data_IF_490072461924
#
_entry.id   IF_490072461924
#
_cell.length_a   1.000
_cell.length_b   1.000
_cell.length_c   1.000
_cell.angle_alpha   90.00
_cell.angle_beta   90.00
_cell.angle_gamma   90.00
#
_symmetry.space_group_name_H-M   'P 1'
#
loop_
_entity.id
_entity.type
_entity.pdbx_description
1 polymer ?
#
# COMPACT_ATOMS: atom_id res chain seq x y z
N UNK A 1 -5.02 -25.89 21.70
CA UNK A 1 -4.65 -24.07 22.04
C UNK A 1 -3.45 -23.95 21.59
N UNK A 2 -2.66 -23.23 21.02
CA UNK A 2 -1.18 -22.99 20.94
C UNK A 2 -1.46 -21.49 20.28
N UNK A 3 -1.18 -21.07 21.20
CA UNK A 3 -0.88 -19.28 21.50
C UNK A 3 -0.31 -18.74 20.37
N UNK A 4 -0.72 -17.99 19.60
CA UNK A 4 0.03 -16.79 18.43
C UNK A 4 1.63 -16.04 19.59
N UNK A 5 2.57 -17.24 18.83
CA UNK A 5 4.13 -16.40 19.45
C UNK A 5 4.17 -15.55 18.00
N UNK A 6 4.20 -14.16 18.64
CA UNK A 6 4.68 -12.89 17.60
C UNK A 6 5.74 -12.87 17.05
N UNK A 7 6.34 -12.84 15.33
CA UNK A 7 7.29 -13.04 14.92
C UNK A 7 8.52 -12.06 15.23
N UNK A 8 8.63 -11.37 15.95
CA UNK A 8 9.66 -10.59 16.27
C UNK A 8 10.64 -11.56 17.49
N UNK A 9 10.59 -12.83 17.77
CA UNK A 9 11.13 -14.20 18.73
C UNK A 9 12.00 -14.53 18.04
N UNK A 10 12.11 -14.46 16.95
CA UNK A 10 12.71 -15.84 15.64
C UNK A 10 14.16 -15.73 15.43
N UNK A 11 14.09 -14.36 15.10
CA UNK A 11 15.95 -13.99 14.91
C UNK A 11 16.32 -13.57 16.54
N UNK A 12 15.71 -13.21 17.13
CA UNK A 12 16.34 -13.34 18.36
C UNK A 12 16.46 -14.90 19.66
N UNK A 13 15.35 -15.51 19.24
CA UNK A 13 15.34 -16.75 19.70
C UNK A 13 16.16 -17.64 19.13
N UNK A 14 16.75 -18.31 17.71
CA UNK A 14 17.07 -18.40 17.27
C UNK A 14 18.77 -18.10 17.69
N UNK A 15 19.42 -17.30 17.98
CA UNK A 15 20.28 -16.90 18.39
C UNK A 15 20.90 -17.12 20.07
N UNK A 16 19.63 -17.22 20.81
CA UNK A 16 19.64 -17.47 22.76
C UNK A 16 19.91 -18.90 22.28
N UNK A 17 18.92 -19.50 21.15
CA UNK A 17 19.64 -21.13 21.12
C UNK A 17 20.12 -21.65 20.71
N UNK A 18 21.14 -21.17 20.20
CA UNK A 18 22.53 -21.51 19.78
C UNK A 18 23.38 -21.43 21.01
N UNK A 19 23.58 -22.86 21.37
CA UNK A 19 24.64 -23.44 22.46
C UNK A 19 25.51 -23.36 21.58
N UNK A 20 26.54 -22.33 20.83
CA UNK A 20 27.72 -22.16 20.60
C UNK A 20 28.25 -22.79 21.92
N UNK A 21 29.42 -24.10 21.56
CA UNK A 21 30.54 -24.00 22.42
C UNK A 21 31.36 -22.65 22.01
N UNK A 22 32.03 -22.16 23.16
CA UNK A 22 33.21 -20.80 22.91
C UNK A 22 34.03 -21.29 22.29
N UNK A 23 33.89 -20.95 20.85
CA UNK A 23 35.32 -21.39 20.15
C UNK A 23 35.36 -19.61 20.17
N UNK A 24 36.39 -19.82 20.03
CA UNK A 24 37.01 -17.75 19.39
C UNK A 24 37.11 -17.25 18.17
N UNK A 25 35.99 -17.19 18.13
CA UNK A 25 35.53 -16.63 16.80
C UNK A 25 35.70 -15.24 16.60
N UNK A 26 36.45 -15.18 16.06
CA UNK A 26 36.78 -13.50 15.51
C UNK A 26 35.24 -12.78 15.27
N UNK A 27 34.56 -14.02 14.49
CA UNK A 27 32.92 -13.42 13.84
C UNK A 27 31.76 -12.80 14.59
N UNK A 28 31.85 -11.87 15.25
CA UNK A 28 30.27 -11.33 15.91
C UNK A 28 28.88 -11.50 15.36
N UNK A 29 28.30 -12.22 15.48
CA UNK A 29 26.95 -12.68 15.03
C UNK A 29 25.80 -11.92 15.12
N UNK A 30 26.01 -11.23 16.33
CA UNK A 30 25.16 -10.18 17.33
C UNK A 30 25.73 -8.87 16.27
N UNK A 31 26.48 -8.27 16.26
CA UNK A 31 27.45 -7.25 15.54
C UNK A 31 26.76 -7.30 13.87
N UNK A 32 26.95 -8.56 13.63
CA UNK A 32 26.33 -8.96 12.18
C UNK A 32 25.16 -8.58 11.53
N UNK A 33 24.15 -9.43 12.47
CA UNK A 33 22.65 -9.10 12.64
C UNK A 33 22.00 -7.73 13.04
N UNK A 34 22.83 -6.96 14.04
CA UNK A 34 22.69 -5.51 13.55
C UNK A 34 22.98 -4.86 12.31
N UNK A 35 23.54 -5.31 11.69
CA UNK A 35 24.24 -4.66 10.63
C UNK A 35 23.57 -5.11 9.69
N UNK A 36 22.89 -5.79 9.90
CA UNK A 36 21.83 -6.24 8.59
C UNK A 36 20.87 -5.70 8.99
N UNK A 37 19.86 -5.16 10.03
CA UNK A 37 19.36 -4.05 10.39
C UNK A 37 19.50 -3.07 9.76
N UNK A 38 20.47 -2.24 10.64
CA UNK A 38 20.98 -1.14 9.88
C UNK A 38 21.14 -1.08 8.18
N UNK A 39 21.21 -1.68 7.74
CA UNK A 39 21.62 -2.03 6.20
C UNK A 39 20.02 -2.09 5.82
N UNK A 40 19.04 -2.59 6.15
CA UNK A 40 17.26 -2.25 5.73
C UNK A 40 17.25 -0.66 5.91
N UNK A 41 17.39 -0.19 6.99
CA UNK A 41 16.74 1.24 7.01
C UNK A 41 17.72 2.31 6.91
N UNK A 42 18.92 1.83 5.77
CA UNK A 42 19.81 2.62 5.45
C UNK A 42 19.22 3.12 3.70
N UNK A 43 18.00 1.65 3.65
CA UNK A 43 17.29 1.90 2.55
C UNK A 43 16.11 2.80 2.75
N UNK A 44 15.93 3.15 3.69
CA UNK A 44 14.48 4.40 4.07
C UNK A 44 14.99 5.47 3.21
N UNK A 45 13.48 5.76 2.60
CA UNK A 45 13.55 7.32 2.37
C UNK A 45 14.27 8.74 3.74
N UNK A 46 15.08 9.58 3.30
CA UNK A 46 15.64 10.14 4.51
C UNK A 46 14.27 11.15 4.88
N UNK A 47 13.96 11.27 6.01
CA UNK A 47 13.39 12.40 6.46
C UNK A 47 13.46 14.03 5.99
N UNK A 48 12.42 14.43 6.20
CA UNK A 48 12.85 15.92 5.66
C UNK A 48 11.19 16.31 4.64
N UNK A 49 11.19 17.97 4.37
CA UNK A 49 10.35 19.07 3.72
C UNK A 49 9.87 17.92 2.65
N UNK A 50 8.71 17.61 2.17
CA UNK A 50 8.44 17.21 0.73
C UNK A 50 7.27 18.03 0.50
N UNK A 51 6.84 18.32 -0.68
CA UNK A 51 5.63 18.44 -1.57
C UNK A 51 5.15 17.76 -2.19
N UNK A 52 3.89 17.32 -1.60
CA UNK A 52 2.91 16.32 -2.51
C UNK A 52 2.33 16.98 -3.77
N UNK A 53 2.02 16.46 -4.88
CA UNK A 53 1.60 16.88 -6.32
C UNK A 53 -0.06 16.33 -6.50
N UNK A 54 0.06 14.92 -6.00
CA UNK A 54 -1.14 14.20 -6.06
C UNK A 54 -1.38 13.48 -5.08
N UNK A 55 -2.55 13.15 -4.78
CA UNK A 55 -3.30 12.06 -3.93
C UNK A 55 -2.58 10.66 -5.06
N UNK A 56 -2.24 9.33 -4.26
CA UNK A 56 -1.65 8.65 -4.43
C UNK A 56 -3.03 7.28 -4.09
N UNK A 57 -3.24 6.56 -5.14
CA UNK A 57 -4.33 5.55 -4.65
C UNK A 57 -4.30 4.51 -3.96
N UNK A 58 -2.62 4.12 -3.78
CA UNK A 58 -2.43 3.50 -2.34
C UNK A 58 -2.77 3.85 -1.21
N UNK A 59 -2.58 4.88 -0.95
CA UNK A 59 -3.20 5.41 0.04
C UNK A 59 -4.55 5.71 0.85
N UNK A 60 -5.65 5.58 -0.61
CA UNK A 60 -6.79 5.78 -0.12
C UNK A 60 -7.43 4.31 0.84
N UNK A 61 -8.32 4.79 1.55
CA UNK A 61 -8.58 3.92 2.57
C UNK A 61 -7.99 3.59 3.64
N UNK A 62 -6.38 3.91 3.72
CA UNK A 62 -5.51 3.34 4.30
C UNK A 62 -4.70 4.54 5.50
N UNK A 63 -5.27 4.09 7.22
CA UNK A 63 -4.81 5.33 7.81
C UNK A 63 -5.09 6.83 7.88
N UNK A 64 -3.80 7.47 7.95
CA UNK A 64 -3.73 8.50 7.41
C UNK A 64 -3.58 9.25 5.96
N UNK A 65 -4.25 8.32 4.96
CA UNK A 65 -4.66 8.41 4.14
C UNK A 65 -6.43 8.61 3.58
N UNK A 66 -6.79 8.62 5.06
CA UNK A 66 -8.60 9.05 5.22
C UNK A 66 -8.32 10.59 5.78
N UNK A 67 -7.18 11.19 6.32
CA UNK A 67 -7.34 12.58 7.14
C UNK A 67 -6.88 13.69 5.94
N UNK A 68 -7.91 14.44 6.00
CA UNK A 68 -8.12 15.66 5.06
C UNK A 68 -7.10 16.54 5.39
N UNK A 69 -6.42 16.78 7.11
CA UNK A 69 -5.40 17.31 7.23
C UNK A 69 -3.82 16.71 7.13
N UNK A 70 -4.04 15.54 6.60
CA UNK A 70 -2.46 15.06 6.19
C UNK A 70 -2.58 15.75 4.53
N UNK A 71 -3.52 15.64 3.88
CA UNK A 71 -3.51 16.07 2.39
C UNK A 71 -2.58 17.38 2.41
N UNK A 72 -3.65 17.98 3.11
CA UNK A 72 -3.31 19.66 2.75
C UNK A 72 -1.90 19.98 3.49
N UNK A 73 -1.60 19.63 4.34
CA UNK A 73 -0.12 19.23 4.69
C UNK A 73 1.04 18.76 3.92
N UNK A 74 0.62 17.73 3.18
CA UNK A 74 1.35 17.32 2.46
C UNK A 74 1.54 17.93 1.14
N UNK A 75 0.41 18.46 0.39
CA UNK A 75 0.79 19.55 -0.46
C UNK A 75 0.83 21.05 -0.31
N UNK A 76 1.24 21.24 1.19
CA UNK A 76 2.17 22.34 1.46
C UNK A 76 3.39 22.16 2.31
N UNK A 77 3.67 21.42 1.74
CA UNK A 77 5.24 20.69 1.69
C UNK A 77 6.19 20.43 3.24
N UNK A 78 5.07 19.72 3.73
CA UNK A 78 5.02 18.71 5.19
C UNK A 78 6.75 18.07 5.24
N UNK A 79 7.34 18.62 6.51
CA UNK A 79 8.13 17.56 7.31
C UNK A 79 7.56 15.98 7.28
N UNK A 80 7.98 15.12 6.75
CA UNK A 80 8.01 13.57 6.59
C UNK A 80 8.74 12.84 7.49
N UNK A 81 8.76 12.09 8.52
CA UNK A 81 9.43 10.87 9.30
C UNK A 81 8.96 9.96 8.63
N UNK A 82 10.00 8.55 8.38
CA UNK A 82 9.75 7.31 8.01
C UNK A 82 10.05 6.70 9.30
N UNK A 83 8.74 6.54 9.83
CA UNK A 83 8.91 5.55 10.95
C UNK A 83 8.95 4.23 11.13
N UNK A 84 9.16 3.35 9.41
CA UNK A 84 9.22 2.09 10.07
C UNK A 84 10.36 1.13 10.12
N UNK A 85 10.52 0.58 11.23
CA UNK A 85 11.59 -0.63 11.57
C UNK A 85 12.00 -1.08 10.38
N UNK A 86 13.03 -2.16 10.68
CA UNK A 86 13.73 -2.82 9.48
C UNK A 86 13.25 -4.01 9.91
N UNK A 87 12.09 -4.59 9.63
CA UNK A 87 11.29 -5.38 9.79
C UNK A 87 10.50 -4.98 8.75
N UNK A 88 9.57 -3.68 8.48
CA UNK A 88 8.74 -2.98 7.94
C UNK A 88 9.42 -2.96 6.85
N UNK A 89 10.41 -2.29 6.66
CA UNK A 89 11.49 -2.35 5.11
C UNK A 89 11.90 -3.33 4.73
N UNK A 90 11.88 -4.48 5.42
CA UNK A 90 12.30 -5.66 4.68
C UNK A 90 10.71 -6.22 4.03
N UNK A 91 9.49 -6.26 4.90
CA UNK A 91 8.46 -6.66 4.38
C UNK A 91 7.93 -5.84 3.01
N UNK A 92 8.28 -4.66 2.93
CA UNK A 92 8.10 -3.44 1.64
C UNK A 92 8.85 -4.38 0.04
N UNK A 93 9.99 -4.46 0.50
CA UNK A 93 11.64 -4.80 0.43
C UNK A 93 10.71 -5.89 -0.80
N UNK A 94 10.79 -6.91 -0.06
CA UNK A 94 9.66 -8.54 -0.33
C UNK A 94 8.67 -8.61 -1.30
N UNK A 95 7.67 -6.88 -0.70
CA UNK A 95 6.46 -6.87 -1.89
C UNK A 95 7.03 -6.68 -3.14
N UNK A 96 7.78 -5.84 -3.16
CA UNK A 96 8.34 -4.82 -4.58
C UNK A 96 9.02 -6.28 -5.13
N UNK A 97 9.77 -7.45 -4.84
CA UNK A 97 10.24 -8.37 -5.59
C UNK A 97 8.94 -9.34 -6.44
N UNK A 98 8.30 -9.39 -5.27
CA UNK A 98 7.24 -9.92 -5.75
C UNK A 98 6.24 -9.53 -7.05
N UNK A 99 6.23 -8.53 -6.65
CA UNK A 99 5.25 -7.61 -8.12
C UNK A 99 6.41 -8.03 -9.07
N UNK A 100 7.90 -7.48 -9.12
CA UNK A 100 8.62 -7.89 -10.16
C UNK A 100 8.44 -9.18 -11.22
N UNK A 101 8.26 -10.41 -10.25
CA UNK A 101 8.65 -11.60 -10.32
C UNK A 101 7.09 -12.46 -10.80
N UNK A 102 6.17 -11.66 -10.47
CA UNK A 102 4.69 -11.87 -10.75
C UNK A 102 4.58 -11.60 -12.19
N UNK A 103 4.79 -10.01 -12.25
CA UNK A 103 4.40 -9.13 -13.22
C UNK A 103 5.29 -9.93 -14.69
N UNK A 104 6.63 -10.23 -14.66
CA UNK A 104 7.80 -10.77 -15.33
C UNK A 104 7.33 -12.11 -15.95
N UNK A 105 6.26 -12.64 -14.92
CA UNK A 105 5.66 -14.34 -15.45
C UNK A 105 4.71 -14.01 -15.88
N UNK A 106 3.89 -13.31 -15.70
CA UNK A 106 2.28 -13.04 -16.50
C UNK A 106 2.98 -12.41 -17.91
N UNK A 107 3.92 -11.47 -17.98
CA UNK A 107 4.14 -11.13 -19.19
C UNK A 107 4.76 -11.76 -20.08
N UNK A 108 5.53 -12.96 -19.45
CA UNK A 108 5.97 -14.02 -20.56
C UNK A 108 5.16 -14.95 -21.79
N UNK A 109 4.02 -14.72 -20.67
CA UNK A 109 2.81 -15.87 -21.41
C UNK A 109 2.24 -15.08 -22.38
N UNK A 110 1.72 -14.30 -22.70
CA UNK A 110 1.77 -13.27 -23.92
C UNK A 110 2.81 -13.80 -24.93
N UNK A 111 4.09 -14.17 -25.12
CA UNK A 111 5.28 -14.62 -25.41
C UNK A 111 5.10 -15.53 -26.08
N UNK A 112 5.29 -16.19 -27.59
CA UNK A 112 5.13 -17.09 -29.03
C UNK A 112 5.84 -18.47 -28.08
N UNK A 113 6.19 -18.49 -27.23
CA UNK A 113 6.83 -19.66 -26.17
C UNK A 113 5.47 -20.32 -25.13
N UNK A 114 4.43 -19.80 -25.03
CA UNK A 114 3.12 -20.40 -24.17
C UNK A 114 2.02 -19.66 -24.83
N UNK A 115 2.08 -19.47 -26.14
CA UNK A 115 0.73 -20.09 -26.79
C UNK A 115 -0.63 -19.73 -26.32
N UNK A 116 -0.73 -19.33 -24.85
CA UNK A 116 -2.01 -19.24 -24.52
C UNK A 116 -2.91 -18.19 -25.35
N UNK A 117 -3.91 -18.88 -26.21
CA UNK A 117 -4.45 -17.93 -26.92
C UNK A 117 -5.40 -17.01 -26.72
N UNK A 118 -5.00 -16.57 -25.43
CA UNK A 118 -6.28 -15.40 -25.08
C UNK A 118 -5.62 -14.57 -24.09
N UNK A 119 -4.01 -14.59 -23.58
CA UNK A 119 -3.23 -13.02 -23.59
C UNK A 119 -2.88 -12.69 -24.82
N UNK A 120 -3.12 -11.58 -25.32
CA UNK A 120 -3.14 -10.64 -26.47
C UNK A 120 -1.46 -9.64 -26.31
N UNK A 121 -1.80 -9.32 -24.90
CA UNK A 121 -0.90 -8.46 -24.61
C UNK A 121 -0.43 -8.22 -22.92
N UNK A 122 0.13 -7.70 -22.45
CA UNK A 122 0.65 -7.04 -21.02
C UNK A 122 1.34 -5.99 -20.95
N UNK A 123 0.49 -4.83 -19.90
CA UNK A 123 1.10 -4.07 -19.88
C UNK A 123 1.63 -3.99 -18.55
N UNK A 124 2.58 -3.74 -17.90
CA UNK A 124 2.80 -3.59 -16.23
C UNK A 124 3.49 -1.75 -15.69
N UNK A 125 3.59 -1.25 -14.62
CA UNK A 125 3.69 -0.28 -14.22
C UNK A 125 2.98 0.64 -15.44
N UNK A 126 1.72 0.63 -15.01
CA UNK A 126 1.02 1.39 -16.56
C UNK A 126 0.82 2.89 -15.23
N UNK A 127 1.09 3.64 -15.83
CA UNK A 127 0.82 5.24 -15.04
C UNK A 127 -0.35 5.65 -15.71
N UNK A 128 -1.47 6.39 -14.45
CA UNK A 128 -2.56 6.92 -14.42
C UNK A 128 -2.05 8.06 -14.22
N UNK A 129 -2.92 9.26 -14.32
CA UNK A 129 -2.96 11.11 -14.12
C UNK A 129 -4.03 11.19 -14.10
N UNK A 130 -4.73 11.96 -13.31
CA UNK A 130 -5.94 12.74 -12.86
C UNK A 130 -5.65 13.87 -12.62
N UNK A 131 -5.59 15.44 -13.39
CA UNK A 131 -5.66 16.22 -13.16
C UNK A 131 -6.70 17.15 -12.06
N UNK A 132 -7.80 16.95 -12.11
CA UNK A 132 -8.53 17.57 -10.65
C UNK A 132 -9.72 15.99 -10.69
N UNK A 133 -9.71 16.14 -9.56
CA UNK A 133 -8.56 15.97 -8.41
C UNK A 133 -7.40 15.34 -8.67
N UNK A 134 -6.19 15.74 -8.04
CA UNK A 134 -5.03 15.31 -8.89
C UNK A 134 -4.56 14.19 -8.20
N UNK A 135 -4.74 13.21 -9.14
CA UNK A 135 -4.47 12.21 -8.84
C UNK A 135 -2.91 11.05 -9.76
N UNK A 136 -1.77 10.29 -9.14
CA UNK A 136 -0.80 10.25 -10.03
C UNK A 136 -0.93 8.53 -8.94
N UNK A 137 -0.79 7.68 -9.93
CA UNK A 137 -0.60 6.02 -9.46
C UNK A 137 0.08 5.37 -10.67
N UNK A 138 0.22 3.95 -10.16
CA UNK A 138 0.90 2.83 -11.14
C UNK A 138 -0.23 1.73 -11.01
N UNK A 139 -0.35 1.20 -12.41
CA UNK A 139 -1.35 0.30 -12.12
C UNK A 139 -0.29 -1.44 -12.63
N UNK A 140 -0.44 -2.44 -11.66
CA UNK A 140 0.36 -3.33 -11.64
C UNK A 140 0.52 -4.10 -12.84
N UNK A 141 -1.11 -4.44 -13.28
CA UNK A 141 -0.86 -4.82 -15.08
C UNK A 141 -2.06 -4.25 -15.35
N UNK A 142 -1.96 -4.13 -16.86
CA UNK A 142 -3.53 -4.17 -17.68
C UNK A 142 -3.55 -5.52 -18.54
N UNK A 143 -4.14 -6.11 -18.27
CA UNK A 143 -3.95 -7.67 -19.54
C UNK A 143 -5.35 -7.77 -20.50
N UNK A 144 -4.78 -7.77 -22.13
CA UNK A 144 -5.52 -7.90 -22.64
C UNK A 144 -6.15 -9.28 -23.17
N UNK A 145 -6.95 -9.70 -22.63
CA UNK A 145 -7.82 -11.00 -22.00
C UNK A 145 -9.15 -11.27 -23.41
N UNK A 146 -8.67 -11.51 -24.58
CA UNK A 146 -9.31 -12.19 -25.53
C UNK A 146 -10.67 -10.90 -26.25
N UNK A 147 -9.20 -9.48 -25.77
CA UNK A 147 -9.93 -8.41 -26.84
C UNK A 147 -10.87 -7.57 -25.77
N UNK A 148 -10.57 -7.96 -24.09
CA UNK A 148 -11.04 -7.06 -23.32
C UNK A 148 -9.69 -6.86 -22.03
N UNK A 149 -9.48 -5.71 -22.31
CA UNK A 149 -9.00 -5.12 -21.35
C UNK A 149 -9.40 -5.36 -19.17
N UNK A 150 -8.36 -6.39 -19.16
CA UNK A 150 -8.48 -6.47 -17.05
C UNK A 150 -7.68 -5.89 -16.81
N UNK A 151 -7.74 -5.04 -15.31
CA UNK A 151 -6.95 -4.44 -14.93
C UNK A 151 -6.44 -5.55 -13.67
N UNK A 152 -5.03 -5.84 -13.24
CA UNK A 152 -4.58 -7.00 -12.48
C UNK A 152 -4.08 -5.48 -11.46
N UNK A 153 -4.39 -5.97 -10.07
CA UNK A 153 -3.34 -5.84 -8.72
C UNK A 153 -2.93 -6.64 -8.10
N UNK A 154 -1.42 -6.47 -8.29
CA UNK A 154 -0.76 -7.34 -7.18
C UNK A 154 -0.83 -7.36 -6.02
N UNK A 155 -0.86 -8.14 -4.57
CA UNK A 155 -0.80 -8.03 -3.16
C UNK A 155 -0.10 -8.96 -2.44
N UNK A 156 0.63 -8.70 -1.69
CA UNK A 156 1.13 -10.28 -0.87
C UNK A 156 0.84 -10.13 0.38
N UNK A 157 -0.26 -10.95 0.75
CA UNK A 157 -0.32 -11.45 2.03
C UNK A 157 0.01 -12.68 3.05
N UNK A 158 0.40 -12.08 4.78
CA UNK A 158 0.32 -13.33 5.88
C UNK A 158 -0.60 -14.14 5.76
N UNK A 159 0.14 -15.25 5.96
CA UNK A 159 -1.46 -16.22 6.38
C UNK A 159 -2.31 -15.80 7.16
N UNK A 160 -2.71 -15.19 8.07
CA UNK A 160 -3.75 -14.86 8.56
C UNK A 160 -4.80 -13.81 7.30
N UNK A 161 -3.94 -13.07 7.31
CA UNK A 161 -4.54 -12.10 6.04
C UNK A 161 -5.15 -13.14 4.40
N UNK A 162 -4.00 -14.10 4.42
CA UNK A 162 -4.64 -15.02 3.01
C UNK A 162 -5.24 -15.51 3.75
N UNK A 163 -5.88 -16.36 4.90
CA UNK A 163 -7.07 -16.84 5.07
C UNK A 163 -8.42 -16.25 5.07
N UNK A 164 -8.19 -14.88 5.45
CA UNK A 164 -9.23 -14.30 5.45
C UNK A 164 -9.98 -13.95 4.36
N UNK A 165 -8.97 -13.51 3.56
CA UNK A 165 -8.75 -13.11 1.72
C UNK A 165 -10.15 -14.45 1.04
N UNK A 166 -9.18 -15.75 1.26
CA UNK A 166 -9.65 -17.18 0.89
C UNK A 166 -11.28 -17.15 1.44
N UNK A 167 -11.71 -17.13 2.36
CA UNK A 167 -12.87 -17.44 2.92
C UNK A 167 -13.75 -16.06 2.63
N UNK A 168 -13.65 -15.44 2.85
CA UNK A 168 -14.44 -14.33 2.47
C UNK A 168 -14.77 -14.26 0.50
N UNK A 169 -13.82 -14.54 0.03
CA UNK A 169 -13.43 -14.11 -1.63
C UNK A 169 -13.18 -12.71 -2.00
N UNK A 170 -12.86 -11.74 -0.99
CA UNK A 170 -12.92 -10.11 -0.91
C UNK A 170 -11.85 -9.48 -0.69
N UNK A 171 -10.98 -8.56 -1.09
CA UNK A 171 -10.33 -7.72 -1.12
C UNK A 171 -10.67 -7.05 0.23
N UNK A 172 -8.87 -6.70 0.77
CA UNK A 172 -10.07 -5.36 1.99
C UNK A 172 -10.21 -4.13 1.53
N UNK A 173 -11.07 -2.99 1.63
CA UNK A 173 -11.75 -2.18 1.63
C UNK A 173 -10.60 -1.06 0.66
N UNK A 174 -9.53 -0.74 1.33
CA UNK A 174 -8.62 0.18 1.40
C UNK A 174 -7.67 -0.48 -0.61
N UNK A 175 -8.01 -1.43 -0.57
CA UNK A 175 -7.25 -2.03 -1.79
C UNK A 175 -8.49 -2.20 -2.85
N UNK A 176 -9.66 -2.17 -2.33
CA UNK A 176 -10.72 -2.08 -3.42
C UNK A 176 -10.63 -0.61 -4.12
N UNK A 177 -10.46 0.63 -3.00
CA UNK A 177 -10.49 2.21 -3.09
C UNK A 177 -9.25 2.16 -4.12
N UNK A 178 -7.76 1.87 -4.10
CA UNK A 178 -6.98 1.63 -4.93
C UNK A 178 -7.49 1.16 -6.65
N UNK A 179 -8.11 -0.36 -6.52
CA UNK A 179 -8.13 -0.60 -7.69
C UNK A 179 -9.56 0.34 -8.67
N UNK A 180 -10.90 0.40 -7.84
CA UNK A 180 -11.84 1.06 -8.21
C UNK A 180 -11.36 2.56 -8.67
N UNK A 181 -10.02 3.33 -8.29
CA UNK A 181 -9.92 4.57 -8.77
C UNK A 181 -8.91 4.04 -9.63
N UNK A 182 -8.25 2.99 -10.73
CA UNK A 182 -7.68 2.20 -11.74
C UNK A 182 -8.73 2.50 -12.74
N UNK A 183 -10.17 1.40 -12.58
CA UNK A 183 -10.94 1.21 -13.11
C UNK A 183 -11.43 2.29 -13.59
N UNK A 184 -11.99 3.22 -12.93
CA UNK A 184 -12.42 4.72 -13.11
C UNK A 184 -11.46 5.06 -13.92
N UNK A 185 -10.32 5.75 -13.63
CA UNK A 185 -9.53 6.61 -14.88
C UNK A 185 -9.29 5.60 -15.93
N UNK A 186 -9.03 4.74 -16.01
CA UNK A 186 -8.86 3.61 -17.46
C UNK A 186 -10.19 3.79 -17.95
N UNK A 187 -11.59 3.51 -17.66
CA UNK A 187 -12.44 3.46 -18.04
C UNK A 187 -12.85 1.93 -18.39
N UNK A 188 -12.14 1.17 -17.27
CA UNK A 188 -12.20 -0.28 -17.50
C UNK A 188 -13.12 -0.95 -16.43
N UNK A 189 -13.77 -2.04 -16.92
CA UNK A 189 -14.68 -2.50 -15.96
C UNK A 189 -14.47 -3.92 -14.78
N UNK A 190 -13.61 -4.52 -15.95
CA UNK A 190 -13.13 -5.42 -15.10
C UNK A 190 -11.52 -5.80 -14.50
N UNK A 191 -11.33 -6.29 -13.45
CA UNK A 191 -10.46 -6.10 -12.83
C UNK A 191 -10.29 -7.30 -11.63
N UNK A 192 -8.97 -7.89 -11.38
CA UNK A 192 -9.26 -8.63 -10.49
C UNK A 192 -8.06 -8.63 -9.62
N UNK A 193 -7.68 -9.29 -8.40
CA UNK A 193 -6.82 -9.00 -7.11
C UNK A 193 -5.94 -10.34 -7.26
N UNK A 194 -4.27 -10.31 -7.71
CA UNK A 194 -3.58 -11.17 -7.55
C UNK A 194 -3.03 -11.19 -6.01
N UNK A 195 -3.47 -11.96 -5.28
CA UNK A 195 -3.05 -12.08 -3.83
C UNK A 195 -2.03 -13.19 -3.74
N UNK A 196 -1.17 -13.19 -3.22
CA UNK A 196 -0.26 -13.88 -3.05
C UNK A 196 0.30 -14.42 -1.76
N UNK A 197 0.30 -15.74 -0.95
CA UNK A 197 0.71 -15.76 0.44
C UNK A 197 2.41 -15.83 0.46
N UNK A 198 2.46 -15.06 1.68
CA UNK A 198 4.38 -15.27 1.70
C UNK A 198 4.45 -16.04 2.20
N UNK A 199 3.59 -17.01 3.02
CA UNK A 199 4.14 -18.34 3.99
C UNK A 199 4.61 -19.33 2.60
N UNK A 200 3.82 -19.72 1.44
CA UNK A 200 3.22 -20.69 0.89
C UNK A 200 3.71 -20.47 -0.62
N UNK A 201 3.80 -19.29 -1.07
CA UNK A 201 3.31 -18.71 -2.38
C UNK A 201 2.60 -19.03 -3.07
N UNK A 202 1.66 -19.21 -2.52
CA UNK A 202 0.11 -19.67 -3.29
C UNK A 202 -0.57 -18.59 -3.90
N UNK A 203 -1.65 -18.70 -4.61
CA UNK A 203 -1.97 -17.54 -5.86
C UNK A 203 -3.62 -17.71 -5.59
N UNK A 204 -4.35 -16.42 -4.65
CA UNK A 204 -5.53 -16.10 -5.15
C UNK A 204 -5.67 -15.39 -5.47
N UNK A 205 -7.07 -15.27 -6.35
CA UNK A 205 -7.28 -14.56 -7.26
C UNK A 205 -8.73 -13.80 -6.84
N UNK A 206 -9.31 -12.88 -7.04
CA UNK A 206 -10.74 -12.31 -6.22
C UNK A 206 -10.84 -11.37 -7.67
N UNK A 207 -12.46 -11.82 -8.88
CA UNK A 207 -12.36 -10.71 -9.94
C UNK A 207 -12.95 -9.78 -9.32
N UNK A 208 -13.64 -8.58 -9.71
CA UNK A 208 -13.85 -7.56 -9.54
C UNK A 208 -14.03 -6.29 -10.73
N UNK A 209 -15.63 -6.63 -10.86
CA UNK A 209 -16.24 -5.80 -11.33
C UNK A 209 -17.11 -4.72 -11.26
N UNK A 210 -16.63 -3.45 -12.19
CA UNK A 210 -17.14 -2.18 -11.82
C UNK A 210 -18.82 -2.03 -11.73
N UNK A 211 -19.44 -2.53 -10.58
CA UNK A 211 -20.62 -2.75 -10.39
C UNK A 211 -21.41 -1.15 -9.83
N UNK A 212 -22.72 -0.86 -9.88
CA UNK A 212 -23.48 0.20 -10.02
C UNK A 212 -22.72 0.74 -7.96
N UNK A 213 -23.08 -0.44 -7.54
CA UNK A 213 -22.22 -0.08 -6.06
C UNK A 213 -21.03 0.44 -5.76
N UNK A 214 -19.81 -0.01 -6.66
CA UNK A 214 -18.61 0.29 -7.09
C UNK A 214 -18.41 1.39 -7.59
N UNK A 215 -19.42 1.98 -8.42
CA UNK A 215 -19.18 3.02 -8.99
C UNK A 215 -19.65 4.43 -7.97
N UNK A 216 -20.94 3.74 -7.17
CA UNK A 216 -20.98 5.20 -5.93
C UNK A 216 -19.73 5.27 -5.26
N UNK A 217 -19.34 3.77 -4.82
CA UNK A 217 -18.02 4.24 -3.56
C UNK A 217 -16.95 5.10 -4.31
N UNK A 218 -16.68 4.80 -5.89
CA UNK A 218 -15.49 5.74 -5.88
C UNK A 218 -15.67 7.00 -6.68
N UNK A 219 -17.13 7.48 -6.67
CA UNK A 219 -17.53 8.26 -6.66
C UNK A 219 -17.69 9.01 -5.84
N UNK A 220 -17.87 8.53 -4.42
CA UNK A 220 -17.80 9.21 -3.33
C UNK A 220 -16.44 9.77 -2.71
N UNK A 221 -15.46 8.85 -3.23
CA UNK A 221 -14.32 9.03 -3.11
C UNK A 221 -13.83 10.14 -3.65
N UNK A 222 -14.02 10.53 -5.37
CA UNK A 222 -13.90 11.68 -5.67
C UNK A 222 -14.17 12.73 -5.19
N UNK A 223 -15.35 12.72 -4.76
CA UNK A 223 -16.01 14.30 -4.12
C UNK A 223 -15.08 14.70 -3.02
N UNK A 224 -15.08 13.61 -1.91
CA UNK A 224 -14.35 13.86 -0.91
C UNK A 224 -12.99 14.30 -1.18
N UNK A 225 -11.77 13.76 -2.02
CA UNK A 225 -10.76 14.15 -2.85
C UNK A 225 -10.72 15.81 -3.38
N UNK A 226 -11.64 15.85 -3.84
CA UNK A 226 -12.14 17.20 -4.60
C UNK A 226 -12.44 18.46 -3.26
N UNK A 227 -12.93 18.08 -2.14
CA UNK A 227 -13.29 18.89 -1.12
C UNK A 227 -12.11 18.84 -1.00
N UNK A 228 -11.18 18.08 -0.69
CA UNK A 228 -9.60 18.07 0.26
C UNK A 228 -8.59 18.75 -0.20
N UNK A 229 -9.06 18.72 -1.94
CA UNK A 229 -7.84 19.73 -2.54
C UNK A 229 -8.35 21.01 -2.93
N UNK A 230 -9.60 21.24 -3.02
CA UNK A 230 -10.32 22.55 -2.99
C UNK A 230 -10.07 23.72 -1.63
N UNK A 231 -10.13 23.06 -0.61
CA UNK A 231 -9.79 23.51 0.60
C UNK A 231 -8.05 23.58 0.73
N UNK A 232 -7.31 23.15 0.33
CA UNK A 232 -6.01 23.15 0.21
C UNK A 232 -5.85 24.49 -0.85
N UNK A 233 -6.28 24.64 -1.48
CA UNK A 233 -6.32 25.84 -2.79
C UNK A 233 -6.86 27.18 -2.15
N UNK A 234 -8.02 26.76 -1.53
CA UNK A 234 -8.49 28.02 -0.77
C UNK A 234 -7.30 28.55 0.64
N UNK A 235 -6.38 27.63 1.12
CA UNK A 235 -5.47 27.95 1.94
C UNK A 235 -6.01 28.00 3.56
N UNK A 236 -7.36 27.08 3.54
CA UNK A 236 -7.98 26.46 4.67
C UNK A 236 -7.34 25.45 5.03
N UNK A 237 -6.39 25.48 6.62
CA UNK A 237 -6.08 24.71 7.28
C UNK A 237 -7.02 23.94 8.02
N UNK A 238 -6.97 22.52 7.65
CA UNK A 238 -8.18 21.30 8.11
C UNK A 238 -8.27 20.92 10.18
N UNK A 239 -9.17 21.08 10.57
CA UNK A 239 -9.41 20.56 11.81
C UNK A 239 -8.02 19.20 11.90
N UNK A 240 -7.73 18.97 13.18
CA UNK A 240 -7.30 18.05 13.67
C UNK A 240 -8.61 16.55 13.60
N UNK A 241 -9.15 15.55 12.91
CA UNK A 241 -10.09 14.88 13.27
C UNK A 241 -9.81 13.83 14.08
N UNK A 242 -8.60 13.51 14.07
CA UNK A 242 -7.87 12.52 15.43
C UNK A 242 -7.76 12.57 16.51
N UNK A 243 -7.53 11.80 17.48
CA UNK A 243 -7.00 12.17 18.64
C UNK A 243 -5.16 11.74 18.55
N UNK A 244 -4.24 12.51 19.11
CA UNK A 244 -2.98 12.38 18.84
C UNK A 244 -2.52 10.59 18.68
N UNK A 245 -3.21 10.17 19.61
CA UNK A 245 -2.71 8.63 20.57
C UNK A 245 -3.50 7.77 19.06
N UNK A 246 -4.30 8.38 18.35
CA UNK A 246 -5.30 7.21 17.53
C UNK A 246 -4.22 6.28 16.58
N UNK A 247 -4.32 5.21 16.20
CA UNK A 247 -3.69 4.18 15.04
C UNK A 247 -3.66 5.20 14.21
N UNK A 248 -4.42 6.07 13.37
CA UNK A 248 -4.21 6.89 12.24
C UNK A 248 -3.10 7.93 12.28
N UNK A 249 -3.19 8.49 13.54
CA UNK A 249 -1.84 9.22 14.17
C UNK A 249 -0.62 8.64 14.17
N UNK A 250 -0.37 7.80 14.97
CA UNK A 250 0.64 6.51 14.89
C UNK A 250 1.16 6.69 14.12
N UNK A 251 0.63 5.91 12.84
CA UNK A 251 1.22 5.30 11.20
C UNK A 251 1.57 6.93 10.72
N UNK A 252 0.95 7.76 10.67
CA UNK A 252 1.41 9.55 10.42
C UNK A 252 2.63 10.00 9.86
N UNK A 253 3.22 10.10 8.95
CA UNK A 253 4.73 10.19 8.84
C UNK A 253 4.64 12.01 9.15
N UNK A 254 3.55 12.85 9.08
CA UNK A 254 4.11 14.32 9.58
C UNK A 254 3.07 14.90 10.76
N UNK A 255 3.37 13.59 11.90
CA UNK A 255 2.25 13.45 13.05
C UNK A 255 2.92 14.93 13.73
N UNK A 256 4.85 14.32 14.21
CA UNK A 256 4.78 15.43 14.44
C UNK A 256 4.56 17.15 14.67
N UNK A 257 4.67 17.61 12.81
CA UNK A 257 4.71 18.81 12.91
C UNK A 257 3.45 19.20 12.61
N UNK A 258 2.38 18.15 12.41
CA UNK A 258 0.85 18.04 12.13
C UNK A 258 0.36 18.87 13.84
N UNK A 259 1.17 18.23 14.78
CA UNK A 259 0.90 18.07 16.46
C UNK A 259 0.94 19.55 17.31
N UNK A 260 2.77 20.30 16.75
CA UNK A 260 3.63 21.26 17.25
C UNK A 260 3.00 22.21 16.22
N UNK A 261 1.84 22.41 15.24
CA UNK A 261 1.48 23.04 14.23
C UNK A 261 0.15 23.91 15.07
N UNK A 262 0.05 24.88 14.56
CA UNK A 262 -1.81 25.57 14.45
C UNK A 262 -2.70 23.85 14.80
N UNK A 263 -3.95 24.19 15.62
CA UNK A 263 -5.09 23.55 15.03
C UNK A 263 -5.87 23.47 13.75
N UNK A 264 -6.29 24.35 13.12
CA UNK A 264 -6.75 24.34 12.22
C UNK A 264 -8.11 25.22 12.37
N UNK A 265 -8.81 25.58 11.23
CA UNK A 265 -9.82 26.52 11.12
C UNK A 265 -11.35 25.76 10.43
N UNK A 266 -10.95 24.79 9.47
CA UNK A 266 -11.59 24.55 8.47
C UNK A 266 -12.40 23.31 8.84
N UNK A 267 -13.63 22.46 9.32
CA UNK A 267 -14.20 21.11 9.40
C UNK A 267 -14.38 20.49 8.15
N UNK A 268 -13.32 19.32 7.74
CA UNK A 268 -13.55 18.57 6.84
C UNK A 268 -13.49 16.93 7.35
N UNK A 269 -14.73 16.26 7.25
CA UNK A 269 -14.48 15.21 7.75
C UNK A 269 -13.67 13.99 7.10
N UNK A 270 -13.19 12.69 7.84
CA UNK A 270 -12.41 11.62 7.58
C UNK A 270 -12.92 10.67 6.46
N UNK A 271 -12.46 10.51 5.22
CA UNK A 271 -13.07 9.42 4.48
C UNK A 271 -13.26 8.62 5.16
N UNK A 272 -14.51 7.73 5.49
CA UNK A 272 -15.19 6.93 5.88
C UNK A 272 -15.16 5.68 4.53
N UNK A 273 -14.58 4.81 5.06
CA UNK A 273 -14.07 3.52 4.35
C UNK A 273 -15.32 2.55 4.41
N UNK A 274 -15.63 2.54 3.13
CA UNK A 274 -17.44 1.87 2.89
C UNK A 274 -16.78 0.05 3.25
N UNK A 275 -17.58 -0.24 4.16
CA UNK A 275 -17.92 -1.72 4.23
C UNK A 275 -18.26 -2.47 2.32
N UNK A 276 -17.43 -3.58 2.27
CA UNK A 276 -17.54 -3.72 0.50
C UNK A 276 -19.31 -4.76 0.67
#
# INVERSE_FOLDING_TARGET
MLSSMSSNIMAREIVKNLKFKKHESKFDIKEFAKMLDDAYLATKRPDGSMTKYSFSPSSFGYGYGNCPRYWYMAFSGAHFVDNNDSQAVANMAHGTQAHERLQKLIKNQSSDLFKTTKILSVETESEIKNEYPPIRGFIDLIIDWDGTNVIGEIKTAKQEIWDTRQAEMSPSANHMLQLLTYMKLKDINEAFFLYENKNTQEILLIPVQMTAKNKEIIENLFVWLCEVYDNFKDGGLPMRPFTKTSSVCKGCPIKKECWDGLTGEVQIEPYEVPSL
#
